data_IF_689118373643
#
_entry.id   IF_689118373643
#
_cell.length_a   1.000
_cell.length_b   1.000
_cell.length_c   1.000
_cell.angle_alpha   90.00
_cell.angle_beta   90.00
_cell.angle_gamma   90.00
#
_symmetry.space_group_name_H-M   'P 1'
#
loop_
_entity.id
_entity.type
_entity.pdbx_description
1 polymer ?
#
# COMPACT_ATOMS: atom_id res chain seq x y z
N UNK A 1 -77.37 6.44 6.06
CA UNK A 1 -76.34 7.11 6.03
C UNK A 1 -75.19 7.44 6.97
N UNK A 2 -73.94 6.73 6.56
CA UNK A 2 -72.93 6.57 5.48
C UNK A 2 -71.82 5.68 5.72
N UNK A 3 -71.43 4.55 4.93
CA UNK A 3 -70.44 3.73 4.57
C UNK A 3 -69.20 3.64 5.54
N UNK A 4 -69.05 2.44 5.41
CA UNK A 4 -67.48 1.62 5.83
C UNK A 4 -66.47 1.92 5.45
N UNK A 5 -65.18 2.21 5.85
CA UNK A 5 -64.20 1.83 4.99
C UNK A 5 -63.65 0.98 5.60
N UNK A 6 -63.33 -0.62 5.29
CA UNK A 6 -62.09 -1.85 5.96
C UNK A 6 -60.87 -1.37 5.49
N UNK A 7 -59.82 -0.77 6.11
CA UNK A 7 -58.30 -0.71 5.55
C UNK A 7 -57.76 -1.77 5.53
N UNK A 8 -57.18 -2.50 4.77
CA UNK A 8 -56.35 -3.54 4.69
C UNK A 8 -55.21 -3.75 5.10
N UNK A 9 -54.59 -5.08 5.27
CA UNK A 9 -53.26 -5.30 5.45
C UNK A 9 -52.77 -5.43 4.23
N UNK A 10 -51.87 -4.79 4.19
CA UNK A 10 -50.38 -4.92 3.36
C UNK A 10 -49.59 -5.50 3.82
N UNK A 11 -48.90 -6.23 3.12
CA UNK A 11 -47.67 -7.52 3.51
C UNK A 11 -46.63 -6.73 3.49
N UNK A 12 -45.45 -7.30 4.77
CA UNK A 12 -44.45 -6.09 4.89
C UNK A 12 -43.22 -7.03 3.86
N UNK A 13 -43.24 -6.91 2.79
CA UNK A 13 -42.35 -7.36 1.70
C UNK A 13 -41.00 -5.98 1.49
N UNK A 14 -39.98 -6.31 1.85
CA UNK A 14 -38.83 -6.09 1.86
C UNK A 14 -37.69 -5.02 2.60
N UNK A 15 -37.19 -5.83 3.13
CA UNK A 15 -35.80 -5.15 3.78
C UNK A 15 -35.13 -4.51 3.41
N UNK A 16 -35.79 -3.15 2.93
CA UNK A 16 -34.75 -2.06 2.65
C UNK A 16 -33.28 -2.11 3.29
N UNK A 17 -32.57 -2.74 2.98
CA UNK A 17 -31.20 -2.58 3.48
C UNK A 17 -30.95 -1.58 2.63
N UNK A 18 -30.79 -0.17 3.77
CA UNK A 18 -30.15 0.98 3.40
C UNK A 18 -29.30 1.04 2.67
N UNK A 19 -28.58 1.48 1.49
CA UNK A 19 -27.82 1.68 0.44
C UNK A 19 -26.37 2.31 0.99
N UNK A 20 -26.33 2.52 2.54
CA UNK A 20 -25.22 3.13 3.53
C UNK A 20 -24.93 2.07 4.10
N UNK A 21 -25.55 0.72 4.14
CA UNK A 21 -24.49 -0.75 4.92
C UNK A 21 -23.94 -1.43 3.59
N UNK A 22 -24.12 -1.38 2.38
CA UNK A 22 -23.61 -2.35 1.69
C UNK A 22 -21.99 -2.24 1.56
N UNK A 23 -21.45 -3.53 2.01
CA UNK A 23 -20.37 -3.52 1.92
C UNK A 23 -18.99 -3.35 1.15
N UNK A 24 -19.60 -3.51 -0.12
CA UNK A 24 -18.88 -2.92 -1.56
C UNK A 24 -18.96 -1.65 -1.91
N UNK A 25 -20.08 -1.05 -1.53
CA UNK A 25 -20.19 0.27 -2.10
C UNK A 25 -19.10 1.01 -0.83
N UNK A 26 -19.05 0.53 0.01
CA UNK A 26 -17.89 1.18 1.45
C UNK A 26 -16.86 0.70 1.14
N UNK A 27 -16.24 -0.19 0.80
CA UNK A 27 -14.80 -0.61 0.28
C UNK A 27 -14.66 0.27 -1.18
N UNK A 28 -15.50 0.23 -2.29
CA UNK A 28 -15.42 1.16 -2.95
C UNK A 28 -15.08 2.44 -3.10
N UNK A 29 -15.95 3.23 -1.83
CA UNK A 29 -16.05 4.33 -1.89
C UNK A 29 -14.23 4.87 -0.52
N UNK A 30 -14.03 3.22 -0.02
CA UNK A 30 -12.70 3.25 0.95
C UNK A 30 -11.16 3.58 -0.28
N UNK A 31 -11.69 2.93 -1.24
CA UNK A 31 -10.71 2.34 -2.43
C UNK A 31 -10.55 4.19 -2.91
N UNK A 32 -11.57 5.18 -3.45
CA UNK A 32 -11.52 6.24 -3.96
C UNK A 32 -10.68 7.06 -3.35
N UNK A 33 -10.83 7.04 -1.74
CA UNK A 33 -10.52 7.82 -1.00
C UNK A 33 -8.98 7.81 -0.56
N UNK A 34 -8.37 5.92 -0.95
CA UNK A 34 -6.97 5.71 -0.65
C UNK A 34 -5.97 6.32 -2.16
N UNK A 35 -6.99 6.25 -2.86
CA UNK A 35 -6.65 6.71 -4.25
C UNK A 35 -6.32 7.91 -4.10
N UNK A 36 -6.96 8.86 -3.77
CA UNK A 36 -7.32 10.46 -3.66
C UNK A 36 -6.02 10.72 -2.71
N UNK A 37 -5.67 10.31 -1.42
CA UNK A 37 -4.79 10.53 -0.60
C UNK A 37 -3.40 10.41 -1.19
N UNK A 38 -3.26 8.81 -2.13
CA UNK A 38 -2.30 9.31 -3.16
C UNK A 38 -1.98 10.02 -3.85
N UNK A 39 -2.89 10.19 -4.60
CA UNK A 39 -2.67 11.69 -5.88
C UNK A 39 -2.33 12.97 -4.66
N UNK A 40 -2.73 13.07 -3.44
CA UNK A 40 -2.32 14.39 -3.16
C UNK A 40 -1.11 14.36 -2.60
N UNK A 41 -0.60 13.40 -2.14
CA UNK A 41 0.77 13.67 -1.55
C UNK A 41 1.75 13.27 -2.96
N UNK A 42 1.45 12.68 -3.76
CA UNK A 42 2.04 12.79 -5.26
C UNK A 42 2.39 14.14 -5.65
N UNK A 43 0.56 15.73 -5.29
CA UNK A 43 1.16 16.34 -5.89
C UNK A 43 1.83 17.27 -4.96
N UNK A 44 1.98 16.68 -3.63
CA UNK A 44 2.68 17.55 -2.91
C UNK A 44 4.11 17.74 -3.13
N UNK A 45 4.89 16.24 -3.65
CA UNK A 45 5.95 16.05 -4.25
C UNK A 45 6.35 17.06 -5.05
N UNK A 46 5.33 16.90 -5.82
CA UNK A 46 5.74 18.13 -7.22
C UNK A 46 5.50 19.21 -6.52
N UNK A 47 4.82 19.47 -6.30
CA UNK A 47 5.10 21.22 -5.10
C UNK A 47 6.13 20.74 -4.59
N UNK A 48 7.10 20.34 -3.56
CA UNK A 48 7.87 20.50 -2.95
C UNK A 48 9.13 20.85 -3.96
N UNK A 49 9.41 19.85 -5.07
CA UNK A 49 10.46 20.04 -6.37
C UNK A 49 10.30 20.87 -7.00
N UNK A 50 9.56 21.48 -7.52
CA UNK A 50 9.11 22.63 -7.88
C UNK A 50 9.87 24.17 -6.87
N UNK A 51 9.29 23.68 -5.40
CA UNK A 51 9.84 24.91 -4.80
C UNK A 51 11.71 24.63 -4.77
N UNK A 52 12.19 23.38 -4.76
CA UNK A 52 13.59 23.48 -4.49
C UNK A 52 14.13 23.76 -5.07
N UNK A 53 13.92 23.22 -6.66
CA UNK A 53 14.37 23.96 -8.00
C UNK A 53 13.80 25.61 -8.08
N UNK A 54 13.08 26.11 -7.39
CA UNK A 54 12.94 27.44 -7.62
C UNK A 54 14.11 28.12 -6.51
N UNK A 55 14.50 27.61 -5.50
CA UNK A 55 15.31 27.83 -4.23
C UNK A 55 16.69 27.70 -5.22
N UNK A 56 17.18 26.50 -5.77
CA UNK A 56 18.58 26.57 -6.55
C UNK A 56 18.51 27.45 -7.90
N UNK A 57 17.51 28.28 -8.49
CA UNK A 57 17.27 29.12 -9.45
C UNK A 57 17.77 30.32 -8.85
N UNK A 58 17.99 30.68 -7.63
CA UNK A 58 17.32 31.77 -6.34
C UNK A 58 19.28 31.74 -6.20
N UNK A 59 19.30 30.56 -5.99
CA UNK A 59 20.96 30.59 -5.47
C UNK A 59 21.85 30.43 -6.84
N UNK A 60 21.34 30.24 -7.56
CA UNK A 60 22.11 30.34 -9.49
C UNK A 60 22.24 31.98 -10.05
N UNK A 61 21.59 32.69 -9.07
CA UNK A 61 21.49 34.11 -9.74
C UNK A 61 22.25 34.88 -9.06
N UNK A 62 22.92 34.24 -7.82
CA UNK A 62 24.33 34.38 -7.18
C UNK A 62 25.62 33.85 -7.84
N UNK A 63 26.61 34.36 -6.99
CA UNK A 63 27.81 34.62 -7.66
C UNK A 63 28.46 32.80 -7.44
N UNK A 64 29.08 32.18 -8.37
CA UNK A 64 28.76 30.49 -8.23
C UNK A 64 29.80 30.08 -7.49
N UNK A 65 30.49 30.81 -6.49
CA UNK A 65 31.14 30.10 -5.16
C UNK A 65 30.38 30.51 -4.03
N UNK A 66 28.87 31.50 -4.33
CA UNK A 66 28.36 31.55 -3.06
C UNK A 66 27.46 30.32 -3.12
N UNK A 67 26.98 30.20 -4.39
CA UNK A 67 26.19 29.13 -4.79
C UNK A 67 26.65 27.71 -3.69
N UNK A 68 28.06 27.44 -4.05
CA UNK A 68 28.54 26.19 -3.42
C UNK A 68 28.93 26.25 -1.60
N UNK A 69 28.87 27.83 -1.38
CA UNK A 69 29.17 27.66 -0.03
C UNK A 69 27.73 27.55 1.05
N UNK A 70 26.78 27.97 -0.08
CA UNK A 70 24.91 28.05 0.38
C UNK A 70 24.66 26.45 1.12
N UNK A 71 25.30 25.56 -0.10
CA UNK A 71 24.83 24.16 -0.41
C UNK A 71 25.44 23.46 0.66
N UNK A 72 26.73 23.60 1.01
CA UNK A 72 27.76 23.07 2.01
C UNK A 72 27.12 23.52 3.30
N UNK A 73 26.76 24.35 3.59
CA UNK A 73 26.09 24.74 5.14
C UNK A 73 24.76 24.36 5.23
N UNK A 74 23.99 23.80 3.96
CA UNK A 74 22.69 23.10 4.42
C UNK A 74 23.12 21.37 4.29
N UNK A 75 24.21 21.05 3.81
CA UNK A 75 24.89 20.07 4.19
C UNK A 75 25.23 19.54 5.49
N UNK A 76 26.02 20.45 6.25
CA UNK A 76 26.57 20.67 7.44
C UNK A 76 25.59 20.58 8.74
N UNK A 77 24.21 21.60 8.30
CA UNK A 77 23.15 21.38 9.46
C UNK A 77 22.45 19.88 9.21
N UNK A 78 22.27 19.57 7.92
CA UNK A 78 21.59 18.03 7.86
C UNK A 78 22.32 17.11 9.10
N UNK A 79 23.82 17.02 8.68
CA UNK A 79 24.61 16.19 9.31
C UNK A 79 24.53 16.67 10.88
N UNK A 80 24.72 17.94 11.37
CA UNK A 80 24.36 18.17 12.88
C UNK A 80 23.16 17.50 12.99
N UNK A 81 21.95 17.53 12.93
CA UNK A 81 20.91 16.96 12.60
C UNK A 81 20.62 15.66 13.19
N UNK A 82 21.44 14.92 12.53
CA UNK A 82 21.41 13.10 12.07
C UNK A 82 22.05 13.17 13.47
N UNK A 83 23.27 14.05 13.60
CA UNK A 83 24.19 13.28 14.81
C UNK A 83 23.58 13.98 16.15
N UNK A 84 22.66 14.76 16.27
CA UNK A 84 22.17 15.37 17.24
C UNK A 84 20.56 14.24 17.58
N UNK A 85 20.06 13.39 16.76
CA UNK A 85 18.80 12.20 16.71
C UNK A 85 19.74 11.22 16.96
N UNK A 86 20.87 10.83 16.55
CA UNK A 86 21.48 9.34 17.05
C UNK A 86 21.92 9.33 18.35
N UNK A 87 22.73 10.44 18.94
CA UNK A 87 23.41 10.92 20.45
C UNK A 87 22.14 11.02 21.37
N UNK A 88 20.60 10.98 20.88
CA UNK A 88 19.43 11.56 22.04
C UNK A 88 18.66 9.81 21.72
N UNK A 89 18.90 8.81 20.26
CA UNK A 89 18.45 7.19 20.41
C UNK A 89 19.18 6.82 21.49
N UNK A 90 20.86 6.89 21.42
CA UNK A 90 21.57 6.40 22.05
C UNK A 90 22.03 6.13 23.51
N UNK A 91 20.93 7.42 24.01
CA UNK A 91 21.09 7.13 25.34
C UNK A 91 21.51 8.79 26.17
N UNK A 92 21.20 9.83 25.61
CA UNK A 92 20.75 11.02 26.07
C UNK A 92 20.06 11.69 26.83
N UNK A 93 19.98 11.37 28.67
CA UNK A 93 18.97 11.97 29.04
C UNK A 93 18.76 13.99 28.90
N UNK A 94 18.01 13.81 27.93
CA UNK A 94 17.80 15.47 28.06
C UNK A 94 16.65 16.01 28.22
N UNK A 95 16.70 16.72 29.64
CA UNK A 95 14.95 17.98 29.50
C UNK A 95 14.80 18.44 28.49
N UNK A 96 13.82 18.25 27.56
CA UNK A 96 13.61 18.55 26.51
C UNK A 96 12.28 19.81 26.59
N UNK A 97 11.67 19.72 28.08
CA UNK A 97 10.89 20.72 28.87
C UNK A 97 12.09 22.04 28.80
N UNK A 98 13.26 22.29 28.74
CA UNK A 98 14.24 23.66 28.84
C UNK A 98 13.96 24.19 27.47
N UNK A 99 13.99 23.52 26.30
CA UNK A 99 13.81 24.14 25.12
C UNK A 99 12.71 24.44 24.86
N UNK A 100 12.14 25.34 24.83
CA UNK A 100 11.31 26.04 24.08
C UNK A 100 11.19 26.49 22.96
N UNK A 101 10.94 25.69 22.05
CA UNK A 101 10.10 26.01 20.99
C UNK A 101 10.99 26.84 19.67
N UNK A 102 12.00 26.86 19.77
CA UNK A 102 12.88 27.02 18.13
C UNK A 102 13.81 25.82 18.09
N UNK A 103 13.70 25.01 16.93
CA UNK A 103 14.54 23.99 16.89
C UNK A 103 15.96 24.45 16.75
N UNK A 104 16.53 25.17 16.37
CA UNK A 104 17.99 25.57 16.73
C UNK A 104 18.51 26.04 18.05
N UNK A 105 17.69 25.83 18.94
CA UNK A 105 18.26 26.25 20.30
C UNK A 105 18.00 25.19 21.00
N UNK A 106 17.01 24.19 20.40
CA UNK A 106 17.03 22.75 21.03
C UNK A 106 17.84 21.55 20.08
N UNK A 107 18.74 21.98 19.35
CA UNK A 107 19.95 21.14 18.57
C UNK A 107 20.77 21.90 19.05
N UNK A 108 21.33 23.01 19.47
CA UNK A 108 22.17 23.49 20.57
C UNK A 108 22.60 23.00 21.60
N UNK A 109 21.19 22.37 22.79
CA UNK A 109 21.30 22.19 23.60
C UNK A 109 21.23 21.03 23.77
N UNK A 110 21.44 20.13 22.83
CA UNK A 110 21.42 18.64 22.85
C UNK A 110 22.94 18.35 22.39
N UNK A 111 23.42 19.40 21.43
CA UNK A 111 24.94 19.51 21.29
C UNK A 111 25.61 19.48 22.42
N UNK A 112 24.74 20.56 23.51
CA UNK A 112 25.59 21.33 24.67
C UNK A 112 25.87 20.04 25.90
N UNK A 113 25.00 18.80 25.73
CA UNK A 113 25.32 17.30 26.40
C UNK A 113 26.34 16.19 25.98
N UNK A 114 25.74 16.34 24.89
CA UNK A 114 26.62 15.57 23.64
C UNK A 114 27.77 15.75 23.98
N UNK A 115 28.81 16.65 24.47
CA UNK A 115 29.74 16.98 24.59
C UNK A 115 30.61 16.61 25.82
N UNK A 116 29.97 16.19 26.75
CA UNK A 116 30.09 15.42 27.64
C UNK A 116 30.50 13.70 27.68
N UNK A 117 30.19 12.89 26.40
CA UNK A 117 30.51 11.50 26.31
C UNK A 117 31.26 10.98 25.54
N UNK A 118 32.74 12.19 24.90
CA UNK A 118 33.54 11.74 24.59
C UNK A 118 33.55 11.22 22.99
N UNK A 119 32.72 12.04 22.14
CA UNK A 119 32.48 12.01 20.76
C UNK A 119 33.03 13.33 20.70
N UNK A 120 34.05 13.99 21.17
CA UNK A 120 34.24 15.43 21.00
C UNK A 120 35.18 16.01 19.96
N UNK A 121 35.91 15.11 19.36
CA UNK A 121 36.86 15.63 18.48
C UNK A 121 36.16 15.81 16.57
N UNK A 122 35.22 14.60 16.42
CA UNK A 122 34.05 14.95 14.87
C UNK A 122 33.08 16.29 15.23
N UNK A 123 32.81 16.44 16.66
CA UNK A 123 31.63 17.18 16.50
C UNK A 123 32.47 18.70 16.66
N UNK A 124 33.50 18.73 17.43
CA UNK A 124 34.16 19.88 17.55
C UNK A 124 34.31 20.41 16.16
N UNK A 125 35.05 19.51 15.26
CA UNK A 125 35.42 19.67 13.61
C UNK A 125 34.03 20.28 12.88
N UNK A 126 32.76 19.57 13.03
CA UNK A 126 31.63 19.94 12.59
C UNK A 126 30.90 21.61 12.87
N UNK A 127 30.83 21.57 14.33
CA UNK A 127 30.77 22.43 14.46
C UNK A 127 31.80 23.92 14.73
N UNK A 128 32.91 23.82 13.99
CA UNK A 128 33.85 25.35 13.72
C UNK A 128 32.95 24.91 12.29
N UNK A 129 33.32 24.06 11.74
CA UNK A 129 33.27 24.29 10.41
C UNK A 129 31.62 25.00 9.56
N UNK A 130 30.95 24.98 10.85
CA UNK A 130 29.65 25.39 10.37
C UNK A 130 29.28 26.78 11.03
N UNK A 131 30.03 27.28 12.25
CA UNK A 131 30.30 28.75 11.85
C UNK A 131 31.14 29.43 11.29
N UNK A 132 32.42 28.90 10.63
CA UNK A 132 32.86 29.60 9.73
C UNK A 132 32.34 29.57 8.75
N UNK A 133 31.31 28.82 8.33
CA UNK A 133 30.75 28.87 6.55
C UNK A 133 29.38 29.88 7.67
N UNK A 134 28.61 29.91 8.36
CA UNK A 134 27.50 31.02 8.41
C UNK A 134 28.21 32.09 8.69
N UNK A 135 29.78 32.55 9.29
CA UNK A 135 30.27 33.92 9.18
C UNK A 135 30.93 34.24 8.18
N UNK A 136 30.44 33.38 6.24
CA UNK A 136 31.17 34.42 5.13
C UNK A 136 30.30 33.66 4.65
N UNK A 137 28.79 33.63 5.21
CA UNK A 137 27.37 33.38 4.54
C UNK A 137 26.54 34.48 5.04
N UNK A 138 26.05 35.64 3.83
CA UNK A 138 25.24 36.45 4.84
C UNK A 138 23.32 36.49 4.96
N UNK A 139 22.54 37.21 5.58
CA UNK A 139 21.37 36.51 6.27
C UNK A 139 20.28 35.82 5.17
N UNK A 140 20.95 36.75 3.93
CA UNK A 140 19.45 36.02 3.22
C UNK A 140 19.72 34.64 2.27
N UNK A 141 21.21 34.73 2.57
CA UNK A 141 21.85 33.10 1.89
C UNK A 141 21.32 32.07 3.06
N UNK A 142 21.47 32.32 4.23
CA UNK A 142 21.01 31.65 5.87
C UNK A 142 19.94 30.93 5.29
N UNK A 143 19.02 32.25 5.32
CA UNK A 143 17.36 32.06 4.79
C UNK A 143 17.32 30.91 4.01
N UNK A 144 17.83 31.16 2.80
CA UNK A 144 17.72 29.67 2.05
C UNK A 144 17.94 28.86 2.24
N UNK A 145 19.40 29.19 2.63
CA UNK A 145 19.93 27.50 3.27
C UNK A 145 18.73 26.60 3.82
N UNK A 146 18.53 27.14 5.23
CA UNK A 146 16.95 26.93 5.82
C UNK A 146 16.05 25.95 4.93
N UNK A 147 15.70 27.41 3.94
CA UNK A 147 14.48 26.47 3.23
C UNK A 147 14.66 25.38 2.53
N UNK A 148 15.93 25.47 1.75
CA UNK A 148 16.32 24.23 1.61
C UNK A 148 16.66 22.98 2.39
N UNK A 149 17.02 23.01 3.20
CA UNK A 149 17.13 21.93 3.84
C UNK A 149 15.76 21.59 4.63
N UNK A 150 14.89 22.69 4.47
CA UNK A 150 13.43 22.26 5.01
C UNK A 150 12.20 21.54 3.71
N UNK A 151 13.08 22.12 2.82
CA UNK A 151 12.04 21.58 1.48
C UNK A 151 12.26 20.19 1.34
N UNK A 152 13.70 19.43 0.98
CA UNK A 152 14.54 18.60 1.30
C UNK A 152 14.10 17.18 1.83
N UNK A 153 13.77 17.74 3.59
CA UNK A 153 13.03 16.97 4.74
C UNK A 153 11.74 16.90 3.97
N UNK A 154 11.17 17.51 3.80
CA UNK A 154 9.81 17.73 3.31
C UNK A 154 9.88 16.62 2.19
N UNK A 155 10.97 16.76 0.86
CA UNK A 155 10.60 15.53 -0.12
C UNK A 155 10.46 14.11 0.48
N UNK A 156 11.70 14.33 1.41
CA UNK A 156 12.09 12.89 2.06
C UNK A 156 11.03 12.18 2.68
N UNK A 157 10.48 12.84 3.49
CA UNK A 157 9.02 12.50 4.44
C UNK A 157 8.05 12.21 3.58
N UNK A 158 7.23 13.06 3.13
CA UNK A 158 6.48 13.00 1.58
C UNK A 158 6.51 11.41 0.43
N UNK A 159 8.13 11.23 0.03
CA UNK A 159 8.37 10.09 -0.42
C UNK A 159 8.28 8.91 0.77
N UNK A 160 8.57 8.97 1.56
CA UNK A 160 7.58 8.04 2.85
C UNK A 160 6.14 7.93 2.97
N UNK A 161 5.32 8.83 2.84
CA UNK A 161 4.02 9.58 2.51
C UNK A 161 3.37 8.31 1.40
N UNK A 162 3.64 8.80 -0.03
CA UNK A 162 3.51 8.05 -0.80
C UNK A 162 3.76 6.56 -0.66
N UNK A 163 4.73 6.27 -0.63
CA UNK A 163 4.57 4.60 -0.13
C UNK A 163 3.50 4.06 0.89
N UNK A 164 3.11 4.88 1.89
CA UNK A 164 2.62 4.49 3.03
C UNK A 164 0.78 4.70 2.58
N UNK A 165 1.02 5.98 1.34
CA UNK A 165 -0.47 5.55 1.08
C UNK A 165 -0.62 4.48 -0.41
N UNK A 166 -0.03 4.05 -1.15
CA UNK A 166 0.37 2.76 -1.79
C UNK A 166 -0.02 1.59 -1.24
N UNK A 167 0.53 1.84 -0.02
CA UNK A 167 0.47 0.31 0.99
C UNK A 167 -1.24 0.34 1.07
N UNK A 168 -2.21 1.58 1.52
CA UNK A 168 -3.32 1.45 1.95
C UNK A 168 -4.11 1.54 0.59
N UNK A 169 -3.85 2.26 -0.16
CA UNK A 169 -4.66 1.75 -1.73
C UNK A 169 -4.51 0.35 -2.33
N UNK A 170 -3.80 -0.15 -1.94
CA UNK A 170 -3.81 -1.84 -2.20
C UNK A 170 -5.07 -2.55 -1.19
N UNK A 171 -4.16 -2.08 -0.14
CA UNK A 171 -5.20 -3.09 0.78
C UNK A 171 -6.73 -2.58 0.69
N UNK A 172 -7.04 -1.76 0.47
CA UNK A 172 -8.73 -1.30 0.11
C UNK A 172 -8.96 -2.05 -1.43
N UNK A 173 -8.05 -2.30 -2.46
CA UNK A 173 -7.95 -3.19 -3.29
C UNK A 173 -8.42 -4.09 -3.24
N UNK A 174 -7.47 -4.88 -2.06
CA UNK A 174 -7.73 -6.00 -1.80
C UNK A 174 -9.29 -6.14 -1.03
N UNK A 175 -9.45 -5.23 -0.10
CA UNK A 175 -11.27 -5.90 0.59
C UNK A 175 -12.10 -5.45 -0.19
N UNK A 176 -12.20 -4.39 -1.39
CA UNK A 176 -12.61 -4.59 -2.31
C UNK A 176 -13.18 -5.54 -2.70
N UNK A 177 -12.62 -6.21 -3.35
CA UNK A 177 -11.99 -7.83 -3.81
C UNK A 177 -12.74 -9.04 -3.39
N UNK A 178 -12.25 -8.94 -2.04
CA UNK A 178 -13.08 -9.76 -1.15
C UNK A 178 -14.60 -9.32 -1.00
N UNK A 179 -14.84 -8.17 -0.91
CA UNK A 179 -16.20 -7.97 -0.80
C UNK A 179 -16.77 -8.43 -2.01
N UNK A 180 -16.63 -8.25 -2.72
CA UNK A 180 -16.96 -8.07 -4.63
C UNK A 180 -17.41 -10.02 -4.80
N UNK A 181 -16.66 -10.76 -4.00
CA UNK A 181 -16.74 -11.67 -4.11
C UNK A 181 -17.69 -12.52 -3.02
N UNK A 182 -17.57 -12.06 -1.66
CA UNK A 182 -18.76 -12.37 -0.79
C UNK A 182 -20.04 -11.80 -1.55
N UNK A 183 -20.06 -11.06 -2.19
CA UNK A 183 -21.34 -10.26 -3.16
C UNK A 183 -21.74 -11.41 -3.99
N UNK A 184 -20.67 -12.08 -4.76
CA UNK A 184 -21.20 -13.09 -5.58
C UNK A 184 -21.73 -14.22 -5.04
N UNK A 185 -21.08 -14.66 -4.29
CA UNK A 185 -21.58 -15.96 -3.80
C UNK A 185 -22.82 -16.00 -2.99
N UNK A 186 -23.35 -14.97 -2.14
CA UNK A 186 -24.59 -14.48 -1.35
C UNK A 186 -24.92 -14.16 -2.72
N UNK A 187 -24.85 -14.02 -4.10
CA UNK A 187 -26.04 -13.82 -5.22
C UNK A 187 -26.37 -15.58 -5.74
N UNK A 188 -25.03 -16.10 -5.94
CA UNK A 188 -25.44 -17.64 -6.39
C UNK A 188 -26.18 -18.27 -5.15
N UNK A 189 -25.93 -18.19 -3.82
CA UNK A 189 -27.05 -19.10 -2.78
C UNK A 189 -28.18 -18.59 -3.30
N UNK A 190 -28.52 -17.24 -3.14
CA UNK A 190 -29.96 -16.63 -3.24
C UNK A 190 -30.63 -17.47 -4.74
N UNK A 191 -29.69 -17.69 -5.67
CA UNK A 191 -30.42 -18.20 -6.90
C UNK A 191 -30.41 -19.47 -6.82
N UNK A 192 -29.82 -20.12 -5.67
CA UNK A 192 -29.42 -21.81 -6.01
C UNK A 192 -31.07 -21.77 -5.17
N UNK A 193 -31.53 -21.06 -3.72
CA UNK A 193 -32.58 -20.89 -3.24
C UNK A 193 -33.72 -20.73 -4.00
N UNK A 194 -33.54 -19.84 -4.92
CA UNK A 194 -34.57 -19.33 -5.97
C UNK A 194 -35.12 -20.81 -6.65
N UNK A 195 -33.99 -21.17 -6.97
CA UNK A 195 -34.14 -22.77 -8.05
C UNK A 195 -34.96 -23.60 -7.02
N UNK A 196 -34.31 -24.00 -5.92
CA UNK A 196 -34.51 -25.14 -4.98
C UNK A 196 -36.58 -24.80 -4.88
N UNK A 197 -36.98 -23.72 -4.60
CA UNK A 197 -37.95 -22.97 -4.22
C UNK A 197 -39.40 -23.30 -5.35
N UNK A 198 -38.83 -22.72 -6.71
CA UNK A 198 -39.39 -23.04 -7.67
C UNK A 198 -39.23 -24.51 -7.96
N UNK A 199 -38.59 -24.95 -8.21
CA UNK A 199 -38.10 -26.84 -7.97
C UNK A 199 -39.87 -27.32 -7.23
N UNK A 200 -39.36 -27.17 -5.76
CA UNK A 200 -40.64 -27.79 -5.47
C UNK A 200 -41.98 -27.07 -5.24
N UNK A 201 -42.42 -26.09 -5.43
CA UNK A 201 -43.29 -25.42 -5.71
C UNK A 201 -44.15 -25.98 -7.60
N UNK A 202 -42.93 -26.24 -8.03
CA UNK A 202 -43.44 -27.33 -9.43
C UNK A 202 -43.56 -28.73 -8.87
N UNK A 203 -42.88 -29.55 -8.12
CA UNK A 203 -43.33 -30.42 -7.59
C UNK A 203 -44.85 -30.69 -6.82
N UNK A 204 -45.30 -29.73 -6.68
CA UNK A 204 -46.45 -29.60 -5.53
C UNK A 204 -47.80 -29.78 -6.58
N UNK A 205 -47.41 -28.50 -7.63
CA UNK A 205 -48.05 -28.26 -8.48
C UNK A 205 -48.43 -29.80 -9.04
N UNK A 206 -47.66 -30.32 -9.57
CA UNK A 206 -47.46 -31.88 -10.06
C UNK A 206 -48.12 -33.10 -9.42
N UNK A 207 -48.30 -33.38 -8.47
CA UNK A 207 -48.79 -34.08 -7.05
C UNK A 207 -49.91 -33.94 -7.22
N UNK A 208 -50.74 -32.54 -7.29
CA UNK A 208 -52.11 -32.00 -6.92
C UNK A 208 -52.92 -32.47 -8.40
N UNK A 209 -52.59 -32.38 -9.44
CA UNK A 209 -52.25 -32.75 -10.82
C UNK A 209 -52.74 -34.40 -11.13
N UNK A 210 -51.87 -35.39 -10.39
CA UNK A 210 -51.53 -36.32 -10.63
C UNK A 210 -52.78 -37.07 -9.19
N UNK A 211 -52.84 -36.38 -8.55
CA UNK A 211 -54.29 -36.88 -7.59
C UNK A 211 -55.64 -36.71 -8.32
N UNK A 212 -55.71 -35.43 -9.16
CA UNK A 212 -56.36 -35.37 -9.92
C UNK A 212 -56.53 -36.23 -11.19
N UNK A 213 -55.90 -36.19 -11.71
CA UNK A 213 -56.19 -37.40 -12.48
C UNK A 213 -56.29 -39.10 -12.50
N UNK A 214 -55.24 -39.35 -11.30
CA UNK A 214 -55.78 -41.02 -10.44
C UNK A 214 -57.49 -41.00 -10.54
N UNK A 215 -58.06 -39.84 -10.43
CA UNK A 215 -59.78 -39.91 -10.02
C UNK A 215 -60.21 -40.36 -12.14
N UNK A 216 -59.71 -39.86 -13.09
CA UNK A 216 -59.92 -40.25 -13.95
C UNK A 216 -58.78 -40.88 -14.86
N UNK A 217 -59.19 -42.75 -15.23
CA UNK A 217 -58.99 -43.39 -16.02
C UNK A 217 -58.08 -44.50 -16.21
N UNK A 218 -58.64 -45.52 -15.88
CA UNK A 218 -57.79 -46.79 -16.69
C UNK A 218 -57.07 -46.86 -18.16
N UNK A 219 -56.27 -47.28 -18.11
CA UNK A 219 -55.26 -48.13 -19.13
C UNK A 219 -54.34 -47.64 -19.82
N UNK A 220 -53.37 -47.74 -19.88
CA UNK A 220 -52.36 -47.80 -20.81
C UNK A 220 -51.16 -47.63 -20.33
N UNK A 221 -49.55 -48.65 -21.43
CA UNK A 221 -48.15 -49.02 -20.39
C UNK A 221 -47.44 -48.36 -22.00
N UNK A 222 -45.85 -47.84 -21.59
CA UNK A 222 -44.71 -48.39 -22.32
C UNK A 222 -44.39 -46.61 -21.93
N UNK A 223 -43.36 -46.68 -21.44
CA UNK A 223 -41.72 -47.12 -21.85
C UNK A 223 -40.49 -46.67 -22.12
N UNK A 224 -39.50 -45.93 -21.25
CA UNK A 224 -38.15 -46.16 -21.94
C UNK A 224 -37.77 -44.59 -21.64
N UNK A 225 -36.40 -44.43 -21.01
CA UNK A 225 -35.17 -43.43 -21.21
C UNK A 225 -33.93 -44.38 -21.70
N UNK A 226 -32.77 -43.22 -22.05
CA UNK A 226 -32.34 -42.66 -21.96
C UNK A 226 -30.80 -41.55 -22.82
N UNK A 227 -30.09 -40.49 -22.64
CA UNK A 227 -28.92 -40.67 -22.10
C UNK A 227 -28.49 -39.43 -22.48
N UNK A 228 -27.07 -38.62 -21.41
CA UNK A 228 -25.96 -38.37 -22.14
C UNK A 228 -25.91 -36.51 -22.05
N UNK A 229 -25.80 -36.00 -21.07
CA UNK A 229 -24.35 -35.64 -20.64
C UNK A 229 -23.32 -34.80 -21.30
N UNK A 230 -23.14 -33.55 -21.90
CA UNK A 230 -21.60 -33.54 -21.19
C UNK A 230 -21.24 -31.94 -20.32
N UNK A 231 -20.21 -31.50 -19.41
CA UNK A 231 -20.22 -30.98 -18.50
C UNK A 231 -19.14 -29.80 -18.57
N UNK A 232 -19.25 -28.48 -18.63
CA UNK A 232 -18.61 -27.66 -18.19
C UNK A 232 -17.06 -27.41 -18.06
N UNK A 233 -16.15 -26.82 -18.49
CA UNK A 233 -14.82 -26.50 -17.53
C UNK A 233 -14.06 -25.16 -18.24
N UNK A 234 -14.32 -24.17 -16.88
CA UNK A 234 -13.65 -23.01 -16.57
C UNK A 234 -13.11 -23.26 -15.16
N UNK A 235 -11.94 -22.84 -15.21
CA UNK A 235 -10.73 -22.99 -14.05
C UNK A 235 -9.82 -21.99 -14.70
N UNK A 236 -9.60 -20.95 -13.80
CA UNK A 236 -8.23 -20.36 -13.65
C UNK A 236 -8.93 -18.68 -12.96
N UNK A 237 -8.03 -18.71 -11.53
CA UNK A 237 -8.77 -17.72 -11.23
C UNK A 237 -8.46 -17.70 -9.21
N UNK A 238 -6.92 -18.28 -9.53
CA UNK A 238 -6.29 -18.06 -7.84
C UNK A 238 -5.14 -17.30 -7.69
N UNK A 239 -5.09 -15.56 -7.35
CA UNK A 239 -4.38 -15.29 -7.07
C UNK A 239 -5.24 -13.78 -6.66
N UNK A 240 -5.06 -13.61 -5.58
CA UNK A 240 -4.88 -12.48 -4.98
C UNK A 240 -5.37 -12.63 -3.44
N UNK A 241 -4.88 -13.30 -2.76
CA UNK A 241 -4.94 -13.46 -1.11
C UNK A 241 -3.36 -13.04 -0.51
N UNK A 242 -3.56 -12.89 0.85
CA UNK A 242 -2.08 -12.73 1.66
C UNK A 242 -1.82 -14.20 1.65
N UNK A 243 -0.03 -13.81 1.99
CA UNK A 243 0.55 -14.57 2.20
C UNK A 243 0.42 -15.25 3.35
N UNK A 244 0.50 -16.98 2.86
CA UNK A 244 0.42 -17.62 4.09
C UNK A 244 1.52 -17.89 4.97
N UNK A 245 1.48 -18.51 6.23
CA UNK A 245 2.50 -18.34 7.54
C UNK A 245 4.11 -19.09 6.11
N UNK A 246 3.37 -20.18 5.64
CA UNK A 246 5.03 -20.91 4.63
C UNK A 246 5.35 -19.99 3.72
N UNK A 247 4.68 -19.57 2.76
CA UNK A 247 5.01 -18.75 1.55
C UNK A 247 5.93 -17.20 2.39
N UNK A 248 5.47 -16.71 3.35
CA UNK A 248 6.58 -15.49 3.89
C UNK A 248 7.24 -16.15 4.34
N UNK A 249 8.00 -17.41 5.18
CA UNK A 249 9.17 -17.59 5.65
C UNK A 249 9.43 -18.02 4.51
N UNK A 250 9.19 -18.63 3.19
CA UNK A 250 10.02 -19.22 1.98
C UNK A 250 10.73 -17.73 1.38
N UNK A 251 9.83 -16.62 1.45
CA UNK A 251 10.41 -15.26 0.54
C UNK A 251 11.24 -14.56 1.64
N UNK A 252 11.60 -14.95 2.86
CA UNK A 252 12.58 -14.71 4.23
C UNK A 252 13.47 -15.39 3.78
N UNK A 253 13.28 -16.59 3.50
CA UNK A 253 14.61 -16.89 3.66
C UNK A 253 15.42 -16.80 2.09
N UNK A 254 14.52 -16.79 0.95
CA UNK A 254 15.17 -16.54 -0.42
C UNK A 254 15.95 -14.96 -0.66
N UNK A 255 15.15 -13.39 0.33
CA UNK A 255 15.91 -12.59 0.28
C UNK A 255 16.49 -12.52 1.19
N UNK A 256 16.78 -13.27 2.52
CA UNK A 256 17.98 -13.11 3.36
C UNK A 256 19.16 -13.61 2.66
N UNK A 257 18.78 -15.01 1.81
CA UNK A 257 19.89 -15.69 0.89
C UNK A 257 20.63 -14.49 -0.52
N UNK A 258 19.29 -14.34 -1.21
CA UNK A 258 19.46 -13.32 -2.58
C UNK A 258 20.20 -12.13 -2.18
N UNK A 259 20.17 -11.24 -0.97
CA UNK A 259 20.15 -9.92 -0.79
C UNK A 259 20.98 -9.52 0.45
N UNK A 260 20.84 -10.70 1.41
CA UNK A 260 20.79 -10.59 2.76
C UNK A 260 20.04 -9.43 3.41
N UNK A 261 18.38 -9.20 2.53
CA UNK A 261 17.51 -8.34 3.05
C UNK A 261 17.69 -7.24 2.49
N UNK A 262 18.74 -6.51 1.52
CA UNK A 262 19.03 -5.27 1.25
C UNK A 262 18.30 -4.89 -0.24
N UNK A 263 17.08 -4.61 -0.34
CA UNK A 263 16.07 -4.39 -1.18
C UNK A 263 16.63 -3.14 -2.33
N UNK A 264 17.81 -2.92 -2.18
CA UNK A 264 18.09 -1.44 -3.25
C UNK A 264 19.28 -2.16 -3.68
N UNK A 265 19.77 -3.26 -3.67
CA UNK A 265 21.21 -4.00 -4.30
C UNK A 265 20.82 -4.17 -5.56
N UNK A 266 21.57 -4.18 -5.99
CA UNK A 266 22.18 -4.52 -7.53
C UNK A 266 23.32 -5.60 -7.97
N UNK A 267 23.15 -6.50 -8.29
CA UNK A 267 24.35 -7.39 -8.41
C UNK A 267 25.47 -6.82 -9.75
N UNK A 268 26.55 -7.57 -9.36
CA UNK A 268 27.72 -6.62 -9.89
C UNK A 268 27.72 -6.84 -11.49
N UNK A 269 26.71 -7.58 -11.87
CA UNK A 269 26.88 -7.49 -13.60
C UNK A 269 25.25 -6.64 -13.88
N UNK A 270 24.84 -6.07 -13.11
CA UNK A 270 23.65 -5.00 -13.44
C UNK A 270 22.67 -5.65 -13.36
N UNK A 271 22.23 -6.64 -14.17
CA UNK A 271 21.21 -7.78 -14.83
C UNK A 271 20.50 -8.25 -13.46
N UNK A 272 20.47 -8.81 -11.96
CA UNK A 272 19.55 -8.85 -11.00
C UNK A 272 19.64 -7.78 -9.71
N UNK A 273 18.52 -7.64 -9.47
CA UNK A 273 18.34 -6.46 -8.72
C UNK A 273 17.39 -6.31 -7.74
N UNK A 274 17.53 -5.84 -6.86
CA UNK A 274 16.56 -5.21 -5.18
C UNK A 274 16.63 -7.43 -4.81
N UNK A 275 15.95 -6.89 -3.62
CA UNK A 275 16.14 -8.14 -2.56
C UNK A 275 15.87 -9.58 -3.20
N UNK A 276 15.56 -9.41 -3.83
CA UNK A 276 15.04 -11.43 -4.57
C UNK A 276 15.92 -11.26 -5.92
N UNK A 277 16.43 -10.55 -5.99
CA UNK A 277 17.52 -10.50 -7.46
C UNK A 277 16.70 -10.65 -8.88
N UNK A 278 15.50 -9.83 -8.67
CA UNK A 278 14.85 -10.06 -10.02
C UNK A 278 15.81 -9.53 -11.52
N UNK A 279 15.22 -9.93 -12.52
CA UNK A 279 15.82 -9.45 -13.77
C UNK A 279 14.61 -8.73 -14.17
N UNK A 280 14.39 -7.74 -14.98
CA UNK A 280 13.91 -6.89 -15.90
C UNK A 280 12.62 -7.75 -16.76
N UNK A 281 12.80 -8.64 -17.07
CA UNK A 281 12.21 -9.56 -18.11
C UNK A 281 11.14 -10.52 -17.11
N UNK A 282 11.30 -11.14 -15.92
CA UNK A 282 10.89 -11.62 -14.45
C UNK A 282 9.92 -10.26 -14.01
N UNK A 283 10.66 -9.81 -13.72
CA UNK A 283 10.14 -8.50 -12.68
C UNK A 283 8.82 -7.90 -13.97
N UNK A 284 8.56 -7.31 -15.38
CA UNK A 284 7.26 -7.17 -15.67
C UNK A 284 6.41 -8.48 -16.35
N UNK A 285 7.03 -9.97 -16.39
CA UNK A 285 6.36 -10.59 -16.48
C UNK A 285 5.14 -11.12 -15.29
N UNK A 286 5.17 -10.60 -13.98
CA UNK A 286 4.85 -10.80 -13.00
C UNK A 286 4.16 -9.05 -12.68
N UNK A 287 4.06 -8.24 -13.53
CA UNK A 287 3.59 -7.27 -13.84
C UNK A 287 4.04 -5.75 -12.74
N UNK A 288 5.18 -6.04 -12.39
CA UNK A 288 6.03 -5.29 -11.95
C UNK A 288 6.62 -4.24 -13.44
N UNK A 289 6.62 -2.56 -13.10
CA UNK A 289 7.10 -1.59 -13.95
C UNK A 289 8.42 -1.16 -13.39
N UNK A 290 9.48 -0.27 -13.96
CA UNK A 290 10.66 0.68 -13.57
C UNK A 290 11.74 -0.63 -12.93
N UNK A 291 12.50 -0.14 -12.36
CA UNK A 291 13.91 -0.61 -12.07
C UNK A 291 13.31 -1.44 -10.81
N UNK A 292 13.47 -3.39 -10.18
CA UNK A 292 13.10 -3.58 -9.17
C UNK A 292 13.79 -3.16 -8.18
N UNK A 293 14.90 -2.52 -8.32
CA UNK A 293 15.70 -2.36 -6.69
C UNK A 293 15.54 -0.80 -6.77
N UNK A 294 14.64 -0.30 -7.51
CA UNK A 294 13.87 1.21 -7.31
C UNK A 294 12.56 1.10 -6.87
N UNK A 295 11.74 0.22 -6.73
CA UNK A 295 10.85 -0.72 -6.50
C UNK A 295 10.75 -0.57 -4.94
N UNK A 296 9.08 -0.15 -4.27
CA UNK A 296 9.67 -0.19 -2.82
C UNK A 296 9.93 -1.79 -2.43
N UNK A 297 9.74 -2.18 -1.01
CA UNK A 297 10.28 -3.53 -0.75
C UNK A 297 8.84 -4.22 -0.80
N UNK A 298 7.51 -3.69 -0.40
CA UNK A 298 6.19 -3.95 -0.01
C UNK A 298 6.02 -4.51 -1.69
N UNK A 299 6.47 -3.80 -2.93
CA UNK A 299 6.39 -4.01 -4.25
C UNK A 299 7.45 -5.41 -4.73
N UNK A 300 8.49 -5.33 -4.14
CA UNK A 300 9.28 -6.41 -4.81
C UNK A 300 8.68 -7.31 -3.75
N UNK A 301 8.41 -7.61 -2.38
CA UNK A 301 7.48 -8.69 -1.31
C UNK A 301 6.25 -9.05 -2.41
N UNK A 302 5.36 -8.27 -3.08
CA UNK A 302 4.47 -8.69 -4.00
C UNK A 302 4.55 -9.50 -5.28
N UNK A 303 5.29 -9.01 -5.90
CA UNK A 303 5.72 -9.81 -7.24
C UNK A 303 6.96 -11.18 -6.91
N UNK A 304 7.43 -10.59 -5.76
CA UNK A 304 7.96 -11.96 -5.48
C UNK A 304 7.44 -13.56 -4.86
N UNK A 305 6.18 -13.30 -4.23
CA UNK A 305 4.83 -13.70 -4.14
C UNK A 305 3.87 -14.32 -5.34
N UNK A 306 4.01 -13.04 -6.02
CA UNK A 306 3.17 -13.73 -7.46
C UNK A 306 4.13 -14.81 -8.30
N UNK A 307 6.00 -14.23 -8.40
CA UNK A 307 6.46 -15.12 -8.70
C UNK A 307 6.63 -16.62 -8.38
N UNK A 308 6.29 -17.01 -6.76
CA UNK A 308 6.42 -18.31 -5.80
C UNK A 308 4.64 -18.47 -6.26
N UNK A 309 3.67 -17.98 -6.43
CA UNK A 309 2.41 -19.06 -6.56
C UNK A 309 2.47 -19.55 -7.85
N UNK A 310 3.14 -18.75 -9.22
CA UNK A 310 3.24 -18.98 -10.60
C UNK A 310 4.09 -20.14 -10.62
N UNK A 311 5.41 -20.11 -10.06
CA UNK A 311 6.29 -20.72 -10.04
C UNK A 311 7.74 -21.31 -9.15
N UNK A 312 6.68 -21.81 -8.06
CA UNK A 312 7.26 -21.98 -6.96
C UNK A 312 8.16 -21.39 -7.31
N UNK A 313 9.69 -22.21 -6.17
CA UNK A 313 10.95 -22.03 -5.91
C UNK A 313 11.71 -21.87 -7.15
N UNK A 314 11.53 -22.29 -8.35
CA UNK A 314 12.34 -22.82 -9.21
C UNK A 314 13.11 -21.17 -10.14
N UNK A 315 12.48 -20.20 -9.86
CA UNK A 315 13.55 -18.63 -10.28
C UNK A 315 14.75 -18.94 -9.40
N UNK A 316 14.57 -19.11 -7.47
CA UNK A 316 15.26 -19.38 -6.77
C UNK A 316 16.18 -20.39 -6.64
N UNK A 317 17.17 -21.14 -7.75
CA UNK A 317 17.34 -22.61 -8.05
C UNK A 317 18.56 -22.61 -6.70
N UNK A 318 19.07 -22.32 -6.15
CA UNK A 318 19.91 -22.05 -4.95
C UNK A 318 19.15 -21.48 -3.27
N UNK A 319 18.58 -20.16 -3.30
CA UNK A 319 17.99 -19.77 -2.21
C UNK A 319 17.01 -20.49 -2.08
N UNK A 320 15.92 -20.92 -3.34
CA UNK A 320 14.88 -21.47 -2.61
C UNK A 320 14.90 -22.52 -1.89
N UNK A 321 15.94 -23.40 -2.06
CA UNK A 321 15.77 -25.06 -1.11
C UNK A 321 15.53 -25.04 0.24
#
# INVERSE_FOLDING_TARGET
MTILTLSALLPVFGGSASAAGDPVVQAKAALTNATNQRIAVERRIGEIKTGIQSLEQELGQMDEADAALTRELADAKDAMRQFAISAYIDGGKADVAAASLDPTDAQALVWQSTLSVGQAASADEVARRFEELKAAVGPKRLQIARNLEAAERSLKDANNDVIQAAAFERDAEAKLAVELEAARQRAEEERARAREAAANEAKLASTSNQQASKKSNTRGTGAASPTGSDAARESSGAARGNPTASESATLARIRRCESRGNYQIVSSSGRYRGAYQFDYRTWAGVGGSGDPAAASPAEQDYRALLLLRQRGTRPWPICGR
#
